data_IF_210039012878
#
_entry.id   IF_210039012878
#
_cell.length_a   1.000
_cell.length_b   1.000
_cell.length_c   1.000
_cell.angle_alpha   90.00
_cell.angle_beta   90.00
_cell.angle_gamma   90.00
#
_symmetry.space_group_name_H-M   'P 1'
#
loop_
_entity.id
_entity.type
_entity.pdbx_description
1 polymer ?
#
# COMPACT_ATOMS: atom_id res chain seq x y z
N UNK A 1 -8.57 1.06 1.68
CA UNK A 1 -7.97 0.70 3.05
C UNK A 1 -7.83 1.85 3.85
N UNK A 2 -8.23 2.31 4.95
CA UNK A 2 -7.71 3.76 5.61
C UNK A 2 -6.45 3.58 5.54
N UNK A 3 -6.63 5.06 5.36
CA UNK A 3 -5.20 6.16 5.06
C UNK A 3 -5.64 6.99 6.50
N UNK A 4 -5.49 6.48 7.61
CA UNK A 4 -5.60 7.36 8.67
C UNK A 4 -3.86 7.82 9.06
N UNK A 5 -3.96 8.99 9.93
CA UNK A 5 -3.16 9.49 10.13
C UNK A 5 -1.29 8.92 11.16
N UNK A 6 -2.06 7.71 11.57
CA UNK A 6 -1.64 7.22 12.78
C UNK A 6 -0.37 6.73 12.17
N UNK A 7 -0.95 5.78 11.05
CA UNK A 7 0.27 5.32 9.86
C UNK A 7 1.26 6.35 9.28
N UNK A 8 0.87 7.30 9.05
CA UNK A 8 2.26 8.22 8.35
C UNK A 8 2.84 8.53 9.99
N UNK A 9 2.48 8.67 10.90
CA UNK A 9 3.06 9.32 12.30
C UNK A 9 4.27 8.27 12.67
N UNK A 10 3.62 6.69 12.37
CA UNK A 10 4.86 5.69 12.33
C UNK A 10 5.73 5.60 11.37
N UNK A 11 5.67 5.89 10.56
CA UNK A 11 6.82 6.53 9.26
C UNK A 11 7.76 7.29 9.43
N UNK A 12 6.84 8.67 9.81
CA UNK A 12 8.11 9.94 10.52
C UNK A 12 9.10 9.49 11.19
N UNK A 13 8.64 8.65 12.51
CA UNK A 13 9.27 8.23 13.64
C UNK A 13 10.68 7.61 13.11
N UNK A 14 11.46 8.34 12.51
CA UNK A 14 13.07 8.31 12.06
C UNK A 14 13.67 8.86 13.19
N UNK A 15 15.62 8.46 13.14
CA UNK A 15 16.33 9.13 14.04
C UNK A 15 16.67 9.63 13.00
N UNK A 16 17.09 9.42 11.66
CA UNK A 16 18.56 10.14 10.95
C UNK A 16 17.51 10.32 9.49
N UNK A 17 16.34 10.29 9.37
CA UNK A 17 15.94 10.64 7.79
C UNK A 17 14.78 11.14 8.43
N UNK A 18 13.66 12.07 7.40
CA UNK A 18 12.61 12.91 7.43
C UNK A 18 11.19 11.11 7.44
N UNK A 19 11.54 10.24 6.76
CA UNK A 19 10.92 9.21 6.99
C UNK A 19 11.41 7.85 6.81
N UNK A 20 11.07 6.68 7.58
CA UNK A 20 10.93 4.95 7.14
C UNK A 20 10.42 4.84 6.04
N UNK A 21 10.97 3.95 5.52
CA UNK A 21 10.37 2.72 4.61
C UNK A 21 9.39 1.79 5.17
N UNK A 22 9.55 1.36 6.04
CA UNK A 22 8.96 0.46 6.78
C UNK A 22 8.26 0.75 8.19
N UNK A 23 7.14 0.25 8.58
CA UNK A 23 6.39 0.38 9.77
C UNK A 23 7.16 -0.04 10.85
N UNK A 24 7.07 -0.08 12.06
CA UNK A 24 7.25 -0.04 13.30
C UNK A 24 6.87 -1.27 13.38
N UNK A 25 5.50 -1.80 12.97
CA UNK A 25 4.81 -3.14 13.31
C UNK A 25 4.47 -3.85 12.08
N UNK A 26 3.93 -5.41 12.15
CA UNK A 26 4.19 -6.07 11.24
C UNK A 26 2.71 -5.62 10.97
N UNK A 27 1.78 -5.45 11.70
CA UNK A 27 0.20 -5.21 11.43
C UNK A 27 -0.25 -3.70 10.29
N UNK A 28 -1.42 -3.98 9.78
CA UNK A 28 -1.55 -2.78 8.95
C UNK A 28 -0.47 -1.92 7.76
N UNK A 29 0.23 -3.43 7.12
CA UNK A 29 1.74 -3.04 6.32
C UNK A 29 1.11 -2.22 5.03
N UNK A 30 -0.17 -2.83 4.16
CA UNK A 30 -0.17 -2.18 3.19
C UNK A 30 -1.23 -0.57 3.33
N UNK A 31 -1.34 -0.32 4.55
CA UNK A 31 -1.66 0.65 5.27
C UNK A 31 -0.62 1.88 5.39
N UNK A 32 0.21 1.59 5.80
CA UNK A 32 1.62 1.86 6.18
C UNK A 32 2.39 2.30 5.04
N UNK A 33 2.81 1.27 4.10
CA UNK A 33 2.72 1.73 2.70
C UNK A 33 2.03 2.93 1.45
N UNK A 34 1.01 2.21 1.64
CA UNK A 34 0.47 3.90 1.51
C UNK A 34 0.58 5.05 1.67
N UNK A 35 0.53 4.90 3.32
CA UNK A 35 0.99 6.67 3.90
C UNK A 35 2.22 7.03 3.50
N UNK A 36 3.04 5.82 3.42
CA UNK A 36 4.68 6.37 3.13
C UNK A 36 4.27 7.03 1.46
N UNK A 37 3.80 6.63 0.52
CA UNK A 37 3.64 7.22 -0.67
C UNK A 37 2.81 7.96 -0.70
N UNK A 38 1.61 8.76 0.44
CA UNK A 38 1.20 9.83 0.49
C UNK A 38 1.83 11.45 0.56
N UNK A 39 3.31 10.94 1.38
CA UNK A 39 4.15 11.91 1.11
C UNK A 39 5.06 12.61 0.31
N UNK A 40 5.28 11.68 -0.54
CA UNK A 40 5.72 12.30 -2.08
C UNK A 40 4.50 12.92 -2.92
N UNK A 41 2.79 13.25 -2.30
CA UNK A 41 1.84 13.64 -3.18
C UNK A 41 1.76 14.95 -2.80
N UNK A 42 1.21 16.17 -3.97
CA UNK A 42 1.35 17.08 -3.42
C UNK A 42 0.02 17.63 -2.98
N UNK A 43 0.33 18.50 -2.12
CA UNK A 43 -1.13 19.23 -1.65
C UNK A 43 -2.30 19.27 -2.50
N UNK A 44 -3.38 18.97 -2.14
CA UNK A 44 -4.66 19.49 -3.04
C UNK A 44 -4.87 18.37 -4.41
N UNK A 45 -3.92 17.49 -4.59
CA UNK A 45 -4.09 16.24 -5.51
C UNK A 45 -5.11 15.48 -5.37
N UNK A 46 -6.24 14.60 -5.72
CA UNK A 46 -7.04 14.09 -5.88
C UNK A 46 -6.21 12.52 -6.43
N UNK A 47 -5.65 11.97 -4.88
CA UNK A 47 -4.90 11.07 -5.56
C UNK A 47 -5.84 9.43 -5.15
N UNK A 48 -5.23 8.22 -5.77
CA UNK A 48 -5.54 6.89 -4.96
C UNK A 48 -4.30 5.82 -5.45
N UNK A 49 -4.17 5.26 -4.42
CA UNK A 49 -2.76 3.70 -4.47
C UNK A 49 -3.85 2.92 -3.96
N UNK A 50 -3.69 2.12 -5.75
CA UNK A 50 -4.90 0.54 -5.62
C UNK A 50 -3.38 -0.70 -5.24
N UNK A 51 -2.86 -1.19 -4.46
CA UNK A 51 -2.73 -2.32 -4.02
C UNK A 51 -2.93 -3.64 -4.84
N UNK A 52 -2.43 -4.04 -5.50
CA UNK A 52 -2.73 -5.63 -6.36
C UNK A 52 -2.15 -6.26 -5.81
N UNK A 53 -1.39 -6.29 -5.07
CA UNK A 53 -0.44 -7.92 -4.57
C UNK A 53 -1.43 -9.03 -4.68
N UNK A 54 -2.43 -8.42 -3.48
CA UNK A 54 -3.28 -9.84 -3.30
C UNK A 54 -4.39 -10.53 -4.43
N UNK A 55 -4.32 -9.77 -5.68
CA UNK A 55 -5.12 -10.17 -6.40
C UNK A 55 -4.13 -10.63 -8.21
N UNK A 56 -2.85 -10.17 -7.97
CA UNK A 56 -2.01 -10.96 -8.84
C UNK A 56 -1.79 -11.96 -9.61
N UNK A 57 -2.28 -13.16 -9.10
CA UNK A 57 -2.10 -14.41 -9.67
C UNK A 57 -3.46 -15.35 -9.40
N UNK A 58 -4.09 -16.07 -10.21
CA UNK A 58 -5.18 -17.35 -9.51
C UNK A 58 -4.49 -18.39 -9.61
N UNK A 59 -4.71 -18.96 -8.28
CA UNK A 59 -3.92 -20.56 -8.68
C UNK A 59 -4.61 -21.20 -8.87
N UNK A 60 -6.11 -21.12 -9.32
CA UNK A 60 -7.15 -22.79 -10.49
C UNK A 60 -7.88 -21.21 -11.22
N UNK A 61 -8.10 -22.10 -12.53
CA UNK A 61 -8.73 -21.57 -13.30
C UNK A 61 -10.45 -21.46 -12.56
N UNK A 62 -11.10 -20.66 -12.87
CA UNK A 62 -12.49 -20.35 -12.38
C UNK A 62 -13.43 -19.77 -13.25
N UNK A 63 -14.23 -19.86 -13.95
CA UNK A 63 -15.08 -18.82 -15.10
C UNK A 63 -14.10 -18.27 -15.99
N UNK A 64 -14.30 -17.28 -16.28
CA UNK A 64 -12.88 -16.17 -17.17
C UNK A 64 -11.76 -15.84 -16.57
N UNK A 65 -11.33 -16.23 -15.14
CA UNK A 65 -10.07 -16.48 -15.35
C UNK A 65 -9.25 -17.96 -15.03
N UNK A 66 -8.06 -17.61 -15.98
CA UNK A 66 -7.62 -18.87 -16.20
C UNK A 66 -6.32 -18.85 -14.83
N UNK A 67 -5.92 -19.89 -14.76
CA UNK A 67 -4.45 -20.22 -13.55
C UNK A 67 -3.19 -19.67 -14.15
N UNK A 68 -2.87 -17.95 -13.26
CA UNK A 68 -1.58 -17.42 -13.52
C UNK A 68 -1.90 -16.23 -13.53
N UNK A 69 -1.25 -15.48 -14.20
CA UNK A 69 -0.86 -13.89 -13.66
C UNK A 69 -2.46 -13.39 -14.29
N UNK A 70 -3.36 -12.55 -13.63
CA UNK A 70 -4.99 -12.56 -13.25
C UNK A 70 -4.96 -11.22 -14.02
N UNK A 71 -4.53 -10.57 -14.61
CA UNK A 71 -4.45 -9.21 -15.17
C UNK A 71 -5.54 -8.24 -14.62
N UNK A 72 -5.34 -8.28 -12.73
CA UNK A 72 -7.03 -7.73 -12.24
C UNK A 72 -6.30 -6.23 -11.70
N UNK A 73 -6.65 -5.20 -11.74
CA UNK A 73 -6.70 -3.98 -11.19
C UNK A 73 -6.97 -4.24 -9.87
#
# INVERSE_FOLDING_TARGET
MPLHDEYLKEMQESLVADLNNLGKGRSGGACSAAAFLKEFVANNVDWAHIDIAGVMDSQATDGYHIKGMSGKS
#
